data_IF_790774732053
#
_entry.id   IF_790774732053
#
_cell.length_a   1.000
_cell.length_b   1.000
_cell.length_c   1.000
_cell.angle_alpha   90.00
_cell.angle_beta   90.00
_cell.angle_gamma   90.00
#
_symmetry.space_group_name_H-M   'P 1'
#
loop_
_entity.id
_entity.type
_entity.pdbx_description
1 polymer ?
#
# COMPACT_ATOMS: atom_id res chain seq x y z
N UNK A 1 -21.11 -9.25 -6.57
CA UNK A 1 -19.90 -9.05 -7.64
C UNK A 1 -18.61 -9.62 -6.68
N UNK A 2 -17.85 -10.60 -8.36
CA UNK A 2 -16.77 -11.40 -7.74
C UNK A 2 -15.85 -10.08 -7.56
N UNK A 3 -14.86 -9.95 -6.71
CA UNK A 3 -13.80 -8.91 -6.56
C UNK A 3 -12.35 -9.94 -7.33
N UNK A 4 -12.88 -9.39 -8.09
CA UNK A 4 -11.51 -9.92 -9.77
C UNK A 4 -10.46 -8.66 -8.83
N UNK A 5 -9.96 -9.39 -7.70
CA UNK A 5 -8.29 -9.04 -7.23
C UNK A 5 -7.28 -9.58 -7.72
N UNK A 6 -6.55 -9.08 -8.76
CA UNK A 6 -5.49 -9.89 -9.62
C UNK A 6 -4.71 -9.28 -8.14
N UNK A 7 -3.76 -10.67 -8.37
CA UNK A 7 -2.67 -10.67 -7.00
C UNK A 7 -1.56 -10.24 -8.05
N UNK A 8 -0.71 -9.82 -8.12
CA UNK A 8 0.88 -10.26 -8.36
C UNK A 8 1.15 -10.57 -7.68
N UNK A 9 1.86 -11.58 -7.76
CA UNK A 9 2.64 -12.12 -6.66
C UNK A 9 3.94 -12.43 -6.65
N UNK A 10 4.17 -11.66 -5.23
CA UNK A 10 5.92 -11.04 -5.12
C UNK A 10 6.05 -9.71 -5.44
N UNK A 11 5.31 -8.91 -5.67
CA UNK A 11 5.02 -7.05 -5.67
C UNK A 11 4.08 -6.59 -5.19
N UNK A 12 4.06 -7.09 -3.85
CA UNK A 12 3.64 -6.01 -2.64
C UNK A 12 4.46 -4.66 -2.64
N UNK A 13 3.99 -3.81 -2.24
CA UNK A 13 4.66 -2.55 -2.12
C UNK A 13 5.03 -2.92 -0.58
N UNK A 14 4.20 -3.26 0.38
CA UNK A 14 4.33 -3.36 1.91
C UNK A 14 3.87 -4.58 2.20
N UNK A 15 4.53 -5.97 2.97
CA UNK A 15 3.72 -6.56 3.48
C UNK A 15 4.86 -7.08 5.27
N UNK A 16 3.94 -6.06 6.17
CA UNK A 16 4.41 -6.10 7.30
C UNK A 16 3.43 -5.49 8.61
N UNK A 17 3.94 -5.95 9.37
CA UNK A 17 3.76 -5.97 10.86
C UNK A 17 3.53 -4.31 11.04
N UNK A 18 1.96 -3.89 11.75
CA UNK A 18 1.83 -2.41 12.30
C UNK A 18 2.30 -2.45 13.49
N UNK A 19 2.63 -3.12 14.10
CA UNK A 19 3.45 -3.16 15.19
C UNK A 19 4.71 -2.54 15.97
N UNK A 20 5.11 -1.59 14.69
CA UNK A 20 6.40 -0.78 14.78
C UNK A 20 5.84 0.53 14.34
N UNK A 21 7.23 1.04 14.41
CA UNK A 21 7.00 2.60 14.38
C UNK A 21 7.47 2.99 12.44
N UNK A 22 7.80 2.29 12.67
CA UNK A 22 7.89 2.36 10.37
C UNK A 22 7.58 0.82 10.19
N UNK A 23 6.81 0.83 9.11
CA UNK A 23 7.22 -0.51 7.68
C UNK A 23 7.44 0.16 6.78
N UNK A 24 8.89 -0.88 5.93
CA UNK A 24 9.59 0.00 4.79
C UNK A 24 9.08 -1.50 3.95
N UNK A 25 8.96 -0.28 3.03
CA UNK A 25 8.45 -1.27 1.57
C UNK A 25 9.38 -3.02 1.59
N UNK A 26 8.36 -3.59 0.68
CA UNK A 26 8.85 -5.07 0.63
C UNK A 26 9.87 -5.24 -0.81
N UNK A 27 9.36 -4.55 -1.77
CA UNK A 27 9.46 -4.16 -3.08
C UNK A 27 9.21 -2.98 -3.67
N UNK A 28 10.43 -2.64 -4.13
CA UNK A 28 9.83 -1.59 -5.38
C UNK A 28 9.36 -2.38 -6.95
N UNK A 29 8.15 -1.86 -7.34
CA UNK A 29 7.56 -2.28 -8.51
C UNK A 29 7.46 -1.62 -9.65
N UNK A 30 7.64 -2.07 -11.13
CA UNK A 30 7.33 -1.17 -11.96
C UNK A 30 5.82 -1.23 -12.20
N UNK A 31 5.50 -0.20 -11.97
CA UNK A 31 4.30 0.40 -12.89
C UNK A 31 4.07 0.47 -14.39
N UNK A 32 4.85 0.90 -15.14
CA UNK A 32 4.76 1.18 -16.27
C UNK A 32 4.38 2.90 -16.75
N UNK A 33 4.20 2.88 -18.40
CA UNK A 33 3.58 4.07 -18.53
C UNK A 33 1.91 3.65 -18.46
N UNK A 34 1.60 3.25 -17.52
CA UNK A 34 0.66 2.84 -16.95
C UNK A 34 -0.88 3.84 -17.32
N UNK A 35 -0.56 5.09 -17.42
CA UNK A 35 -2.14 6.30 -17.93
C UNK A 35 -3.04 6.30 -17.04
N UNK A 36 -2.41 6.05 -15.66
CA UNK A 36 -3.61 6.10 -14.61
C UNK A 36 -4.39 4.88 -14.68
N UNK A 37 -4.11 3.65 -14.84
CA UNK A 37 -4.98 2.85 -15.14
C UNK A 37 -4.90 1.72 -13.92
N UNK A 38 -3.81 2.18 -12.98
CA UNK A 38 -3.09 0.96 -11.29
C UNK A 38 -4.40 1.70 -10.36
N UNK A 39 -4.27 1.46 -9.34
CA UNK A 39 -4.66 1.33 -7.95
C UNK A 39 -3.76 0.61 -6.84
N UNK A 40 -3.93 1.75 -5.82
CA UNK A 40 -2.90 0.80 -4.54
C UNK A 40 -4.41 0.13 -3.80
N UNK A 41 -4.23 -0.97 -3.49
CA UNK A 41 -5.19 -1.11 -2.47
C UNK A 41 -4.18 -1.41 -1.27
N UNK A 42 -4.79 -1.28 -0.29
CA UNK A 42 -4.12 -2.11 1.13
C UNK A 42 -5.28 -2.53 1.97
N UNK A 43 -4.77 -4.17 2.48
CA UNK A 43 -5.81 -5.48 2.71
C UNK A 43 -4.55 -5.32 4.09
N UNK A 44 -5.94 -5.84 4.82
CA UNK A 44 -5.92 -6.48 6.70
C UNK A 44 -4.87 -7.79 6.21
N UNK A 45 -3.87 -8.27 7.09
CA UNK A 45 -3.43 -9.68 7.31
C UNK A 45 -3.30 -10.38 8.52
N UNK A 46 -4.21 -11.10 8.90
CA UNK A 46 -4.59 -11.31 10.14
C UNK A 46 -5.53 -10.12 10.67
N UNK A 47 -6.11 -10.16 11.78
CA UNK A 47 -6.85 -9.65 12.48
C UNK A 47 -5.83 -8.38 12.83
N UNK A 48 -6.33 -7.06 12.54
CA UNK A 48 -5.49 -5.76 12.24
C UNK A 48 -6.78 -4.86 13.57
N UNK A 49 -5.75 -4.10 14.30
CA UNK A 49 -5.99 -2.57 15.36
C UNK A 49 -5.72 -1.85 15.12
N UNK A 50 -5.76 -0.88 14.99
CA UNK A 50 -4.87 0.67 14.93
C UNK A 50 -5.47 1.54 16.25
N UNK A 51 -4.54 1.82 17.03
CA UNK A 51 -4.91 2.17 18.64
C UNK A 51 -4.03 3.65 18.05
N UNK A 52 -3.14 3.46 17.04
CA UNK A 52 -3.12 5.05 16.90
C UNK A 52 -3.15 5.02 15.13
N UNK A 53 -3.08 6.31 14.25
CA UNK A 53 -3.42 6.50 12.73
C UNK A 53 -1.63 6.25 12.41
N UNK A 54 -2.36 5.28 10.81
CA UNK A 54 -1.10 4.84 10.05
C UNK A 54 -1.51 5.47 8.85
N UNK A 55 -0.11 6.04 8.60
CA UNK A 55 0.28 6.88 7.35
C UNK A 55 0.85 6.20 6.18
N UNK A 56 0.46 5.34 5.21
CA UNK A 56 1.13 5.26 3.91
C UNK A 56 1.37 5.88 3.19
N UNK A 57 2.70 6.23 3.48
CA UNK A 57 2.90 7.01 1.79
C UNK A 57 3.53 6.05 0.83
N UNK A 58 3.10 6.54 -0.34
CA UNK A 58 3.42 5.80 -1.54
C UNK A 58 4.52 7.10 -2.35
N UNK A 59 5.37 6.53 -3.13
CA UNK A 59 6.60 7.30 -3.58
C UNK A 59 6.81 6.68 -5.02
N UNK A 60 7.29 7.57 -6.08
CA UNK A 60 7.49 6.96 -7.15
C UNK A 60 9.28 7.38 -7.85
N UNK A 61 9.27 6.80 -8.54
CA UNK A 61 11.23 7.08 -9.13
C UNK A 61 10.91 6.44 -10.50
N UNK A 62 12.31 7.12 -11.39
CA UNK A 62 12.53 7.18 -12.80
C UNK A 62 13.27 5.61 -12.65
N UNK A 63 13.90 4.62 -11.06
CA UNK A 63 14.42 3.78 -11.56
C UNK A 63 14.31 2.96 -10.62
N UNK A 64 14.72 1.67 -10.61
CA UNK A 64 14.41 0.66 -9.55
C UNK A 64 15.13 1.13 -8.30
N UNK A 65 16.61 1.39 -8.10
CA UNK A 65 17.59 1.62 -7.31
C UNK A 65 17.72 2.87 -6.99
N UNK A 66 16.99 4.07 -7.58
CA UNK A 66 16.81 5.18 -7.88
C UNK A 66 16.31 6.04 -6.87
N UNK A 67 16.35 7.30 -6.42
CA UNK A 67 15.34 8.34 -5.68
C UNK A 67 14.22 8.18 -5.78
N UNK A 68 13.67 8.15 -5.14
CA UNK A 68 11.99 7.92 -4.96
C UNK A 68 11.76 9.36 -4.13
N UNK A 69 10.45 9.97 -5.27
CA UNK A 69 9.98 11.05 -4.41
C UNK A 69 8.27 10.68 -3.92
N UNK A 70 8.04 11.79 -3.28
CA UNK A 70 6.11 11.55 -2.36
C UNK A 70 5.04 11.24 -3.61
N UNK A 71 4.73 10.64 -3.80
CA UNK A 71 3.55 11.17 -4.72
C UNK A 71 1.95 11.08 -4.14
N UNK A 72 1.88 10.16 -3.08
CA UNK A 72 0.41 10.39 -2.32
C UNK A 72 0.70 9.55 -0.93
N UNK A 73 -0.11 10.20 0.18
CA UNK A 73 -0.46 9.39 1.28
C UNK A 73 -1.81 8.90 1.24
N UNK A 74 -1.83 7.90 2.06
CA UNK A 74 -3.35 6.93 2.69
C UNK A 74 -3.15 6.99 3.94
N UNK A 75 -4.17 7.21 4.26
CA UNK A 75 -4.26 7.28 6.37
C UNK A 75 -5.48 6.66 6.48
N UNK A 76 -5.33 5.35 7.71
CA UNK A 76 -5.96 4.71 8.36
C UNK A 76 -6.03 5.38 9.58
N UNK A 77 -7.20 5.72 10.05
CA UNK A 77 -7.65 6.44 11.40
C UNK A 77 -7.23 5.50 12.72
N UNK A 78 -7.12 5.92 13.73
CA UNK A 78 -6.92 5.58 15.12
C UNK A 78 -8.28 4.87 15.73
N UNK A 79 -8.50 3.77 16.24
CA UNK A 79 -9.58 3.30 16.95
C UNK A 79 -10.56 2.30 15.75
N UNK A 80 -9.54 1.98 14.72
CA UNK A 80 -10.38 0.74 13.90
C UNK A 80 -9.65 -0.99 13.81
N UNK A 81 -10.32 -1.62 13.48
CA UNK A 81 -10.63 -2.92 13.46
C UNK A 81 -10.83 -3.54 12.17
N UNK A 82 -10.02 -4.11 11.74
CA UNK A 82 -10.41 -5.06 10.67
C UNK A 82 -10.06 -6.51 10.38
N UNK A 83 -10.77 -7.20 9.95
CA UNK A 83 -10.83 -8.77 9.60
C UNK A 83 -9.32 -8.94 8.67
N UNK A 84 -9.18 -10.19 8.65
CA UNK A 84 -8.25 -10.58 7.46
C UNK A 84 -8.56 -10.70 6.52
N UNK A 85 -7.90 -10.49 5.75
CA UNK A 85 -8.27 -9.87 4.14
C UNK A 85 -9.19 -9.12 3.82
N UNK A 86 -9.73 -8.20 4.73
CA UNK A 86 -10.76 -6.34 4.76
C UNK A 86 -9.82 -5.72 3.52
N UNK A 87 -10.23 -5.34 3.04
CA UNK A 87 -9.78 -4.14 2.35
C UNK A 87 -10.20 -2.73 3.10
N UNK A 88 -8.45 -2.63 3.38
CA UNK A 88 -9.05 -1.23 4.42
C UNK A 88 -8.88 0.16 3.77
N UNK A 89 -8.47 0.60 2.42
CA UNK A 89 -8.17 1.23 1.96
C UNK A 89 -8.03 1.00 0.45
N UNK A 90 -8.36 2.01 -0.62
CA UNK A 90 -7.37 2.10 -2.01
C UNK A 90 -7.48 3.49 -2.65
N UNK A 91 -6.49 3.55 -3.15
CA UNK A 91 -6.27 4.82 -4.31
C UNK A 91 -6.05 4.52 -5.50
N UNK A 92 -6.33 5.30 -6.09
CA UNK A 92 -5.86 5.56 -7.75
C UNK A 92 -4.08 5.84 -8.05
N UNK A 93 -3.65 5.50 -8.74
CA UNK A 93 -2.25 6.46 -9.00
C UNK A 93 -2.56 6.89 -9.90
N UNK A 94 -1.95 8.18 -9.75
CA UNK A 94 -2.26 9.27 -10.61
C UNK A 94 -1.18 9.06 -12.08
N UNK A 95 -2.26 9.60 -13.10
CA UNK A 95 -1.41 9.80 -14.28
C UNK A 95 0.09 9.61 -14.82
N UNK A 96 0.34 10.81 -13.88
CA UNK A 96 1.77 11.14 -14.58
C UNK A 96 2.78 10.00 -12.91
N UNK A 97 2.33 9.03 -12.64
CA UNK A 97 3.23 8.24 -12.15
C UNK A 97 4.55 8.13 -12.81
N UNK A 98 5.56 7.67 -11.86
CA UNK A 98 7.10 7.38 -12.64
C UNK A 98 7.13 5.60 -12.92
N UNK A 99 8.11 5.30 -13.76
CA UNK A 99 8.05 4.17 -13.95
C UNK A 99 8.15 2.99 -12.90
N UNK A 100 8.60 3.33 -11.61
CA UNK A 100 8.60 2.70 -10.36
C UNK A 100 8.13 3.32 -9.36
N UNK A 101 6.89 2.40 -8.61
CA UNK A 101 6.23 2.66 -7.17
C UNK A 101 6.84 1.83 -6.23
N UNK A 102 7.23 2.18 -5.44
CA UNK A 102 7.45 1.75 -3.68
C UNK A 102 6.49 3.03 -2.21
N UNK A 103 6.36 1.72 -1.09
CA UNK A 103 5.66 2.53 -0.27
C UNK A 103 6.12 2.27 1.00
N UNK A 104 6.04 2.84 1.60
CA UNK A 104 6.55 2.71 3.42
C UNK A 104 5.33 3.69 4.50
N UNK A 105 5.49 2.86 5.66
CA UNK A 105 4.25 3.01 6.42
C UNK A 105 4.97 3.74 8.07
N UNK A 106 4.31 4.93 8.37
CA UNK A 106 4.63 5.70 9.33
C UNK A 106 2.97 4.53 10.24
N UNK A 107 3.70 3.88 11.35
CA UNK A 107 2.67 3.12 12.66
C UNK A 107 3.38 3.10 13.73
N UNK A 108 2.17 2.90 14.62
CA UNK A 108 2.94 2.88 16.06
C UNK A 108 2.97 1.34 16.53
N UNK A 109 4.33 1.16 17.76
CA UNK A 109 4.05 -0.12 18.33
C UNK A 109 3.07 -0.64 19.00
N UNK A 110 1.75 0.08 19.65
CA UNK A 110 0.56 -0.06 20.09
C UNK A 110 -0.33 -0.75 19.05
N UNK A 111 -0.01 -0.47 18.02
CA UNK A 111 -1.09 -1.08 16.89
C UNK A 111 -0.92 -2.51 16.66
N UNK A 112 -1.67 -3.37 16.01
CA UNK A 112 -1.49 -4.98 15.92
C UNK A 112 -2.19 -5.35 14.72
N UNK A 113 -1.43 -6.43 14.19
CA UNK A 113 -1.40 -7.36 13.20
C UNK A 113 -0.68 -6.63 11.63
N UNK A 114 -1.07 -7.28 10.83
CA UNK A 114 -0.04 -6.43 9.36
C UNK A 114 -1.04 -6.32 7.99
N UNK A 115 -0.03 -5.14 7.47
CA UNK A 115 -0.85 -5.02 6.27
C UNK A 115 0.07 -5.38 5.38
N UNK A 116 -0.66 -5.82 4.16
CA UNK A 116 -0.49 -6.07 2.74
C UNK A 116 -0.91 -4.95 1.88
N UNK A 117 0.26 -4.06 1.18
CA UNK A 117 -0.26 -2.84 0.12
C UNK A 117 0.33 -3.30 -1.27
N UNK A 118 -0.58 -3.36 -2.31
CA UNK A 118 -0.46 -4.25 -3.51
C UNK A 118 -1.04 -3.21 -4.66
N UNK A 119 -0.68 -3.21 -6.07
CA UNK A 119 -1.40 -2.39 -7.20
C UNK A 119 -2.42 -3.56 -7.10
N UNK A 120 -3.50 -2.57 -8.27
CA UNK A 120 -4.25 -3.56 -8.75
C UNK A 120 -4.85 -2.82 -9.84
N UNK A 121 -5.74 -3.32 -10.86
CA UNK A 121 -6.15 -2.51 -11.89
C UNK A 121 -7.73 -2.12 -11.71
N UNK A 122 -7.85 -0.89 -11.88
CA UNK A 122 -8.85 0.18 -12.33
C UNK A 122 -9.75 -0.68 -12.98
N UNK A 123 -11.27 -1.50 -12.55
CA UNK A 123 -12.15 -2.10 -13.47
C UNK A 123 -12.63 -1.14 -13.89
N UNK A 124 -12.73 -0.87 -15.52
CA UNK A 124 -13.66 -0.17 -16.32
C UNK A 124 -14.88 -0.63 -17.06
#
# INVERSE_FOLDING_TARGET
MLNNILKVYDEDLINGSLAAATVSSDKVVAVGETQGALCVNVFAKGAVSTTAAVTITLKHGDSETGSFAELSTISIAASKTFKDGELIATTTLPSNVKAYVMATATSATSNSGSIRVTLGYLAR
#
